data_IF_495424123265
#
_entry.id   IF_495424123265
#
_cell.length_a   1.000
_cell.length_b   1.000
_cell.length_c   1.000
_cell.angle_alpha   90.00
_cell.angle_beta   90.00
_cell.angle_gamma   90.00
#
_symmetry.space_group_name_H-M   'P 1'
#
loop_
_entity.id
_entity.type
_entity.pdbx_description
1 polymer ?
#
# COMPACT_ATOMS: atom_id res chain seq x y z
N UNK A 1 -34.56 1.27 -8.41
CA UNK A 1 -33.44 1.74 -8.88
C UNK A 1 -32.38 1.13 -7.62
N UNK A 2 -32.06 -0.11 -7.58
CA UNK A 2 -30.87 -0.64 -7.01
C UNK A 2 -29.89 -0.72 -7.74
N UNK A 3 -28.74 0.18 -7.58
CA UNK A 3 -27.58 0.15 -7.65
C UNK A 3 -26.75 -0.59 -7.68
N UNK A 4 -26.07 -1.45 -8.38
CA UNK A 4 -25.69 -2.65 -8.47
C UNK A 4 -24.35 -2.80 -7.62
N UNK A 5 -24.10 -3.96 -7.11
CA UNK A 5 -22.70 -4.90 -6.60
C UNK A 5 -21.17 -3.72 -6.84
N UNK A 6 -20.80 -3.61 -5.54
CA UNK A 6 -19.31 -3.64 -5.18
C UNK A 6 -18.37 -3.95 -5.76
N UNK A 7 -18.27 -3.39 -7.34
CA UNK A 7 -17.42 -3.76 -8.67
C UNK A 7 -15.98 -2.68 -8.67
N UNK A 8 -15.57 -3.08 -7.95
CA UNK A 8 -14.28 -2.74 -7.52
C UNK A 8 -13.01 -3.73 -6.77
N UNK A 9 -13.16 -5.29 -7.29
CA UNK A 9 -11.95 -5.95 -7.60
C UNK A 9 -10.84 -6.07 -6.49
N UNK A 10 -11.57 -6.81 -5.15
CA UNK A 10 -10.34 -7.24 -4.36
C UNK A 10 -10.64 -8.56 -4.87
N UNK A 11 -9.39 -8.58 -5.02
CA UNK A 11 -8.75 -10.56 -5.50
C UNK A 11 -8.85 -10.74 -7.30
N UNK A 12 -7.91 -9.90 -7.88
CA UNK A 12 -7.11 -11.12 -9.02
C UNK A 12 -6.04 -10.78 -9.74
N UNK A 13 -4.79 -10.48 -8.79
CA UNK A 13 -3.47 -10.71 -8.89
C UNK A 13 -2.78 -11.14 -8.04
N UNK A 14 -3.04 -11.95 -7.34
CA UNK A 14 -2.18 -12.35 -6.09
C UNK A 14 -1.54 -14.01 -6.72
N UNK A 15 -1.69 -13.92 -8.11
CA UNK A 15 -1.30 -15.79 -8.74
C UNK A 15 -0.51 -15.14 -10.16
N UNK A 16 0.60 -14.62 -10.24
CA UNK A 16 1.76 -14.70 -11.90
C UNK A 16 2.64 -13.93 -10.96
N UNK A 17 3.35 -13.16 -10.12
CA UNK A 17 4.03 -13.31 -10.48
C UNK A 17 5.79 -13.93 -9.02
N UNK A 18 5.79 -15.02 -8.73
CA UNK A 18 6.48 -16.07 -8.45
C UNK A 18 7.67 -15.35 -8.65
N UNK A 19 8.64 -14.97 -7.92
CA UNK A 19 10.23 -15.11 -8.35
C UNK A 19 10.83 -14.14 -9.66
N UNK A 20 10.28 -12.79 -9.55
CA UNK A 20 11.21 -11.64 -10.15
C UNK A 20 11.55 -11.09 -8.75
N UNK A 21 12.68 -11.76 -8.57
CA UNK A 21 13.62 -10.63 -7.99
C UNK A 21 14.01 -9.27 -9.06
N UNK A 22 13.78 -8.43 -8.90
CA UNK A 22 13.59 -7.15 -9.29
C UNK A 22 13.95 -6.12 -8.52
N UNK A 23 15.17 -5.40 -8.92
CA UNK A 23 16.27 -4.76 -8.46
C UNK A 23 15.72 -3.53 -7.68
N UNK A 24 16.17 -3.76 -6.14
CA UNK A 24 15.71 -2.55 -5.15
C UNK A 24 14.20 -2.04 -5.10
N UNK A 25 13.38 -3.05 -5.15
CA UNK A 25 11.92 -2.63 -4.91
C UNK A 25 11.97 -2.02 -3.56
N UNK A 26 11.82 -0.44 -3.93
CA UNK A 26 11.73 0.75 -2.83
C UNK A 26 10.79 0.02 -1.80
N UNK A 27 11.23 -0.45 -0.61
CA UNK A 27 10.11 -0.72 0.57
C UNK A 27 9.06 0.46 0.92
N UNK A 28 9.39 1.99 0.44
CA UNK A 28 8.50 3.23 0.39
C UNK A 28 7.36 2.63 -0.25
N UNK A 29 7.81 2.10 -1.83
CA UNK A 29 7.03 1.97 -2.77
C UNK A 29 5.80 1.04 -2.38
N UNK A 30 5.93 0.01 -1.83
CA UNK A 30 5.62 -1.16 -1.56
C UNK A 30 4.57 -1.11 -0.05
N UNK A 31 4.76 0.12 0.67
CA UNK A 31 3.70 0.60 1.74
C UNK A 31 3.37 1.45 1.35
N UNK A 32 3.48 2.05 -0.28
CA UNK A 32 2.26 2.83 -0.24
C UNK A 32 1.40 2.11 -1.11
N UNK A 33 2.27 0.96 -2.01
CA UNK A 33 1.13 -0.09 -2.60
C UNK A 33 0.22 -0.51 -1.46
N UNK A 34 0.41 -0.98 -0.58
CA UNK A 34 -0.02 -1.85 0.90
C UNK A 34 -1.08 -0.71 1.26
N UNK A 35 -0.80 0.19 1.57
CA UNK A 35 -2.08 1.65 2.31
C UNK A 35 -3.05 1.60 1.13
N UNK A 36 -3.05 1.51 -0.22
CA UNK A 36 -3.66 1.74 -1.36
C UNK A 36 -4.87 0.76 -1.20
N UNK A 37 -4.26 -0.36 -1.43
CA UNK A 37 -4.72 -1.68 -1.08
C UNK A 37 -6.15 -1.98 0.34
N UNK A 38 -5.68 -1.23 1.04
CA UNK A 38 -6.34 -1.19 2.12
C UNK A 38 -7.55 -0.16 2.09
N UNK A 39 -7.59 0.57 0.94
CA UNK A 39 -8.75 1.42 0.60
C UNK A 39 -8.06 2.57 1.08
N UNK A 40 -6.80 4.05 1.88
CA UNK A 40 -6.69 4.95 1.60
C UNK A 40 -6.03 5.31 0.14
N UNK A 41 -6.42 6.43 -0.31
CA UNK A 41 -6.26 7.10 -1.29
C UNK A 41 -4.59 7.36 -1.35
N UNK A 42 -4.36 8.17 -2.75
CA UNK A 42 -2.89 8.16 -3.43
C UNK A 42 -2.26 9.50 -2.33
N UNK A 43 -2.80 10.09 -2.30
CA UNK A 43 -2.56 11.44 -1.39
C UNK A 43 -2.02 11.55 0.25
N UNK A 44 -2.90 10.55 0.49
CA UNK A 44 -2.83 9.54 2.18
C UNK A 44 -1.99 8.93 2.44
N UNK A 45 -1.22 8.24 1.45
CA UNK A 45 -0.88 7.30 1.76
C UNK A 45 0.94 7.83 1.31
N UNK A 46 0.86 8.49 0.20
CA UNK A 46 1.94 9.32 0.26
C UNK A 46 2.46 10.59 1.27
N UNK A 47 1.55 11.01 1.85
CA UNK A 47 1.50 11.82 3.35
C UNK A 47 1.94 11.03 4.33
N UNK A 48 1.86 9.67 4.14
CA UNK A 48 1.81 9.00 5.88
C UNK A 48 3.32 8.68 5.54
N UNK A 49 3.75 7.81 4.29
CA UNK A 49 5.30 7.73 4.06
C UNK A 49 6.41 9.00 4.09
N UNK A 50 5.76 9.82 4.19
CA UNK A 50 6.99 11.19 4.08
C UNK A 50 7.68 10.67 5.81
N UNK A 51 6.86 10.48 6.47
CA UNK A 51 6.85 10.32 8.30
C UNK A 51 7.87 8.47 8.25
N UNK A 52 8.90 8.10 7.16
CA UNK A 52 8.92 6.98 6.82
C UNK A 52 10.64 6.93 6.74
N UNK A 53 11.31 6.60 7.88
CA UNK A 53 13.01 6.28 7.66
C UNK A 53 13.00 5.46 6.00
N UNK A 54 14.14 5.61 5.35
CA UNK A 54 14.59 4.37 4.52
C UNK A 54 15.17 3.98 5.30
N UNK A 55 15.05 2.51 4.36
CA UNK A 55 15.22 0.85 5.10
C UNK A 55 14.25 0.89 6.05
N UNK A 56 13.36 1.40 6.43
CA UNK A 56 12.16 0.85 7.22
C UNK A 56 11.70 -0.15 6.85
N UNK A 57 11.46 -1.51 7.18
CA UNK A 57 10.40 -3.06 6.78
C UNK A 57 9.45 -2.71 6.44
N UNK A 58 8.98 -2.94 5.29
CA UNK A 58 7.51 -2.62 4.88
C UNK A 58 6.44 -2.62 5.71
N UNK A 59 6.07 -3.74 6.46
CA UNK A 59 5.61 -4.09 7.90
C UNK A 59 5.68 -3.02 8.89
N UNK A 60 6.63 -2.72 9.01
CA UNK A 60 7.02 -1.19 10.33
C UNK A 60 6.85 0.05 9.44
N UNK A 61 7.07 -0.10 8.49
CA UNK A 61 6.79 1.36 7.97
C UNK A 61 5.37 1.94 7.64
N UNK A 62 4.28 0.36 7.13
CA UNK A 62 2.81 0.80 7.25
C UNK A 62 2.25 0.73 8.38
N UNK A 63 3.13 0.45 9.98
CA UNK A 63 2.34 0.54 10.65
C UNK A 63 2.95 2.45 11.30
N UNK A 64 3.86 2.77 10.96
CA UNK A 64 4.31 4.04 11.14
C UNK A 64 3.20 5.06 10.23
N UNK A 65 3.42 4.58 9.13
CA UNK A 65 2.04 5.77 7.94
C UNK A 65 0.94 6.02 8.43
N UNK A 66 0.60 4.58 9.23
CA UNK A 66 -1.41 4.22 9.59
C UNK A 66 -1.40 5.59 10.64
N UNK A 67 -0.14 5.17 11.74
CA UNK A 67 0.00 6.02 12.88
C UNK A 67 0.22 7.89 12.52
N UNK A 68 1.20 7.76 11.52
CA UNK A 68 0.86 9.45 11.14
C UNK A 68 -0.39 9.88 10.33
N UNK A 69 -1.26 8.99 9.69
CA UNK A 69 -2.55 9.53 8.81
C UNK A 69 -3.38 9.64 10.28
N UNK A 70 -3.47 8.55 11.56
CA UNK A 70 -4.18 8.99 12.43
C UNK A 70 -3.94 10.49 13.23
N UNK A 71 -3.24 11.19 12.87
CA UNK A 71 -2.67 12.52 13.61
C UNK A 71 -2.98 13.96 13.09
#
# INVERSE_FOLDING_TARGET
>A
MVLELRGKLVAHTVTDRLFAASPAADETEDIVSTLLALGYNEREAKAAVKGVPKGTDVGEGVRLALKNLLK
#
